data_IF_005392991066
#
_entry.id   IF_005392991066
#
_cell.length_a   1.000
_cell.length_b   1.000
_cell.length_c   1.000
_cell.angle_alpha   90.00
_cell.angle_beta   90.00
_cell.angle_gamma   90.00
#
_symmetry.space_group_name_H-M   'P 1'
#
loop_
_entity.id
_entity.type
_entity.pdbx_description
1 polymer ?
#
# COMPACT_ATOMS: atom_id res chain seq x y z
N UNK A 1 -44.21 80.53 -24.79
CA UNK A 1 -44.51 80.52 -23.37
C UNK A 1 -45.10 79.29 -23.43
N UNK A 2 -45.09 78.04 -23.07
CA UNK A 2 -44.04 77.25 -22.70
C UNK A 2 -43.33 75.61 -23.22
N UNK A 3 -42.31 75.65 -22.69
CA UNK A 3 -41.06 74.40 -22.93
C UNK A 3 -41.79 73.26 -22.59
N UNK A 4 -42.31 72.06 -23.23
CA UNK A 4 -42.78 71.00 -22.17
C UNK A 4 -41.35 69.99 -22.59
N UNK A 5 -40.92 69.98 -21.90
CA UNK A 5 -39.15 69.16 -21.64
C UNK A 5 -40.20 67.90 -21.05
N UNK A 6 -40.29 66.89 -21.75
CA UNK A 6 -40.36 65.31 -21.24
C UNK A 6 -39.73 64.80 -22.16
N UNK A 7 -38.42 64.47 -21.35
CA UNK A 7 -37.07 63.50 -20.92
C UNK A 7 -37.56 62.04 -21.15
N UNK A 8 -37.44 61.22 -22.35
CA UNK A 8 -37.60 59.55 -22.53
C UNK A 8 -37.21 59.05 -21.45
N UNK A 9 -37.81 58.37 -20.47
CA UNK A 9 -37.44 57.89 -19.27
C UNK A 9 -36.97 56.67 -19.55
N UNK A 10 -35.78 56.02 -20.67
CA UNK A 10 -35.26 54.91 -21.08
C UNK A 10 -35.33 53.92 -20.13
N UNK A 11 -35.85 52.61 -20.34
CA UNK A 11 -36.03 51.53 -18.71
C UNK A 11 -34.67 51.52 -18.16
N UNK A 12 -34.04 52.30 -17.56
CA UNK A 12 -32.71 52.27 -16.74
C UNK A 12 -32.86 50.52 -15.48
N UNK A 13 -33.76 49.74 -15.49
CA UNK A 13 -34.05 49.01 -14.68
C UNK A 13 -33.89 47.60 -15.96
N UNK A 14 -33.79 48.00 -17.07
CA UNK A 14 -33.84 46.45 -18.09
C UNK A 14 -31.78 46.37 -18.44
N UNK A 15 -31.31 47.41 -18.68
CA UNK A 15 -30.05 47.17 -19.02
C UNK A 15 -29.01 46.79 -17.98
N UNK A 16 -29.42 47.51 -16.49
CA UNK A 16 -28.54 47.33 -15.26
C UNK A 16 -29.07 46.24 -15.29
N UNK A 17 -29.62 45.72 -15.24
CA UNK A 17 -29.99 43.77 -15.14
C UNK A 17 -29.32 43.06 -15.57
N UNK A 18 -29.47 43.19 -16.74
CA UNK A 18 -28.82 42.48 -18.07
C UNK A 18 -27.41 42.28 -17.79
N UNK A 19 -26.76 43.54 -17.62
CA UNK A 19 -25.35 43.79 -17.15
C UNK A 19 -25.44 42.85 -15.97
N UNK A 20 -25.98 43.01 -14.97
CA UNK A 20 -25.62 42.23 -13.39
C UNK A 20 -25.78 40.69 -14.01
N UNK A 21 -26.90 40.30 -14.61
CA UNK A 21 -26.89 39.25 -15.01
C UNK A 21 -25.61 38.07 -15.86
N UNK A 22 -25.03 39.26 -17.18
CA UNK A 22 -24.41 38.94 -17.51
C UNK A 22 -22.79 38.46 -16.69
N UNK A 23 -22.56 39.87 -15.57
CA UNK A 23 -21.51 39.42 -15.10
C UNK A 23 -21.53 38.52 -14.27
N UNK A 24 -22.57 38.52 -13.31
CA UNK A 24 -23.10 36.97 -13.23
C UNK A 24 -22.51 35.93 -13.45
N UNK A 25 -22.77 35.57 -14.36
CA UNK A 25 -22.94 34.33 -15.13
C UNK A 25 -21.24 34.26 -15.49
N UNK A 26 -20.55 35.36 -16.39
CA UNK A 26 -19.14 35.50 -16.43
C UNK A 26 -18.77 35.28 -15.28
N UNK A 27 -18.88 35.64 -14.14
CA UNK A 27 -17.67 35.28 -13.27
C UNK A 27 -18.30 34.06 -12.12
N UNK A 28 -19.31 33.57 -12.36
CA UNK A 28 -19.68 32.17 -12.03
C UNK A 28 -18.97 31.44 -12.64
N UNK A 29 -19.00 31.87 -13.68
CA UNK A 29 -18.38 30.90 -14.86
C UNK A 29 -16.83 30.45 -14.63
N UNK A 30 -16.13 31.94 -14.50
CA UNK A 30 -15.03 31.84 -13.86
C UNK A 30 -14.43 31.38 -12.61
N UNK A 31 -15.30 31.24 -11.52
CA UNK A 31 -15.38 30.98 -10.35
C UNK A 31 -15.15 29.66 -9.94
N UNK A 32 -16.15 28.70 -11.07
CA UNK A 32 -16.18 26.94 -11.08
C UNK A 32 -14.98 26.33 -11.69
N UNK A 33 -13.94 27.24 -12.98
CA UNK A 33 -12.86 26.51 -12.63
C UNK A 33 -11.77 26.23 -12.17
N UNK A 34 -11.30 26.83 -11.25
CA UNK A 34 -10.67 26.41 -9.83
C UNK A 34 -11.34 25.13 -9.03
N UNK A 35 -12.75 25.05 -9.27
CA UNK A 35 -13.30 24.77 -8.29
C UNK A 35 -13.76 23.43 -8.69
N UNK A 36 -13.80 23.14 -10.13
CA UNK A 36 -13.80 21.47 -11.10
C UNK A 36 -12.40 20.95 -10.52
N UNK A 37 -11.31 21.21 -10.42
CA UNK A 37 -10.36 20.24 -10.72
C UNK A 37 -9.95 20.49 -8.51
N UNK A 38 -10.32 21.15 -8.17
CA UNK A 38 -10.45 20.78 -6.83
C UNK A 38 -11.38 19.96 -6.62
N UNK A 39 -12.61 19.76 -7.01
CA UNK A 39 -13.56 18.77 -6.13
C UNK A 39 -12.72 17.46 -6.85
N UNK A 40 -12.80 17.28 -7.93
CA UNK A 40 -11.62 16.10 -8.56
C UNK A 40 -10.60 15.62 -7.75
N UNK A 41 -9.75 16.79 -7.28
CA UNK A 41 -8.94 16.10 -6.75
C UNK A 41 -9.31 15.66 -4.92
N UNK A 42 -10.24 16.11 -4.46
CA UNK A 42 -10.59 15.84 -3.17
C UNK A 42 -11.49 14.15 -3.74
N UNK A 43 -12.29 13.94 -4.83
CA UNK A 43 -12.86 13.38 -5.16
C UNK A 43 -12.10 11.95 -5.39
N UNK A 44 -10.79 12.34 -5.98
CA UNK A 44 -10.02 11.35 -6.37
C UNK A 44 -9.95 9.65 -5.40
N UNK A 45 -9.44 9.86 -4.29
CA UNK A 45 -9.04 8.76 -3.48
C UNK A 45 -11.07 7.89 -3.07
N UNK A 46 -11.86 8.55 -3.20
CA UNK A 46 -13.01 7.86 -3.31
C UNK A 46 -13.68 7.42 -4.90
N UNK A 47 -12.91 7.61 -5.21
CA UNK A 47 -13.47 6.27 -7.06
C UNK A 47 -12.34 5.50 -7.01
N UNK A 48 -11.03 5.71 -6.56
CA UNK A 48 -9.58 4.77 -6.83
C UNK A 48 -9.08 4.24 -5.60
N UNK A 49 -8.79 3.28 -6.14
CA UNK A 49 -7.45 2.54 -5.13
C UNK A 49 -5.78 3.74 -5.24
N UNK A 50 -5.83 4.39 -4.12
CA UNK A 50 -4.59 5.47 -3.74
C UNK A 50 -4.11 4.80 -2.96
N UNK A 51 -4.23 3.79 -2.40
CA UNK A 51 -3.24 3.60 -0.96
C UNK A 51 -2.75 2.23 -1.79
N UNK A 52 -1.32 1.83 -2.06
CA UNK A 52 -0.25 0.57 -2.11
C UNK A 52 0.65 0.95 -1.36
N UNK A 53 1.12 -0.61 -0.65
CA UNK A 53 2.35 -0.71 -0.12
C UNK A 53 2.81 -2.21 -0.73
N UNK A 54 4.47 -1.89 -1.74
CA UNK A 54 4.46 -3.29 -2.40
C UNK A 54 3.82 -4.24 -3.14
N UNK A 55 2.84 -3.99 -3.34
CA UNK A 55 1.86 -5.27 -4.13
C UNK A 55 2.59 -6.33 -5.54
N UNK A 56 3.84 -5.25 -5.51
CA UNK A 56 4.97 -6.05 -6.58
C UNK A 56 5.68 -7.03 -6.10
N UNK A 57 6.50 -7.80 -6.85
CA UNK A 57 7.08 -8.16 -6.36
C UNK A 57 9.04 -7.21 -6.38
N UNK A 58 9.63 -7.16 -4.97
CA UNK A 58 10.54 -6.69 -4.29
C UNK A 58 11.83 -7.83 -4.62
N UNK A 59 12.95 -6.81 -4.82
CA UNK A 59 13.66 -7.95 -5.06
C UNK A 59 14.45 -8.18 -3.57
N UNK A 60 14.54 -9.23 -2.96
CA UNK A 60 15.18 -9.94 -1.69
C UNK A 60 16.19 -10.00 -1.80
N UNK A 61 17.24 -10.80 -2.89
CA UNK A 61 18.63 -10.75 -2.97
C UNK A 61 18.63 -12.03 -3.94
N UNK A 62 19.98 -12.22 -4.33
CA UNK A 62 20.35 -13.39 -4.70
C UNK A 62 20.39 -14.73 -4.39
N UNK A 63 19.62 -15.89 -5.20
CA UNK A 63 19.54 -17.20 -4.88
C UNK A 63 20.78 -17.68 -3.79
N UNK A 64 21.84 -17.31 -3.97
CA UNK A 64 23.12 -17.59 -3.37
C UNK A 64 23.07 -16.86 -2.01
N UNK A 65 22.20 -15.89 -1.52
CA UNK A 65 22.28 -15.15 -0.76
C UNK A 65 21.48 -16.20 0.56
N UNK A 66 20.98 -16.93 0.34
CA UNK A 66 20.14 -17.56 1.03
C UNK A 66 20.28 -19.17 0.92
N UNK A 67 20.26 -19.83 2.65
CA UNK A 67 20.31 -21.35 2.67
C UNK A 67 19.43 -21.98 3.29
N UNK A 68 19.60 -23.06 4.10
CA UNK A 68 19.31 -23.73 5.51
C UNK A 68 19.02 -22.94 6.58
N UNK A 69 19.94 -22.13 6.90
CA UNK A 69 19.55 -20.56 8.37
C UNK A 69 18.93 -20.02 7.62
N UNK A 70 17.52 -19.56 8.60
CA UNK A 70 16.76 -18.74 7.78
C UNK A 70 17.36 -17.39 7.68
N UNK A 71 17.39 -16.50 6.93
CA UNK A 71 18.06 -15.08 6.72
C UNK A 71 16.70 -13.83 6.74
N UNK A 72 16.49 -12.96 7.73
CA UNK A 72 15.67 -12.12 7.58
C UNK A 72 16.30 -11.01 6.83
N UNK A 73 15.21 -10.54 5.41
CA UNK A 73 15.17 -10.07 4.67
C UNK A 73 14.33 -8.17 5.15
N UNK A 74 14.83 -7.17 4.63
CA UNK A 74 14.23 -5.93 4.88
C UNK A 74 13.58 -5.84 3.72
N UNK A 75 12.44 -5.37 3.83
CA UNK A 75 11.55 -5.43 2.21
C UNK A 75 11.11 -4.01 1.94
N UNK A 76 12.08 -2.85 0.55
CA UNK A 76 11.82 -1.71 0.63
C UNK A 76 10.90 -1.40 -0.83
N UNK A 77 10.09 -0.83 -0.09
CA UNK A 77 9.18 -0.31 -1.83
C UNK A 77 8.70 1.19 -1.36
N UNK A 78 8.18 1.52 -2.74
CA UNK A 78 7.54 2.80 -2.18
C UNK A 78 6.27 2.45 -2.09
N UNK A 79 5.97 3.67 -1.04
CA UNK A 79 4.73 3.88 -0.18
C UNK A 79 3.86 5.18 -1.06
N UNK A 80 2.27 4.51 -1.51
CA UNK A 80 1.52 6.02 -2.09
C UNK A 80 0.31 5.80 -1.26
N UNK A 81 0.14 7.15 -0.23
CA UNK A 81 -1.20 7.48 0.63
C UNK A 81 -1.88 8.60 -0.21
N UNK A 82 -3.17 8.34 -0.51
CA UNK A 82 -3.70 9.13 -1.55
C UNK A 82 -2.90 10.18 -2.58
N UNK A 83 -2.34 11.18 -2.04
CA UNK A 83 -1.76 12.42 -2.54
C UNK A 83 0.04 12.67 -2.18
N UNK A 84 0.14 11.47 -1.44
CA UNK A 84 1.82 11.28 -1.26
C UNK A 84 2.19 10.43 -1.60
N UNK A 85 3.62 10.54 -1.96
CA UNK A 85 4.32 9.38 -2.23
C UNK A 85 5.66 9.72 -1.74
N UNK A 86 5.72 8.61 -0.27
CA UNK A 86 7.30 8.09 0.60
C UNK A 86 7.91 7.23 -0.65
N UNK A 87 9.05 7.24 -0.90
CA UNK A 87 9.86 6.33 -1.75
C UNK A 87 10.93 5.69 -0.85
N UNK A 88 11.07 4.21 -1.28
CA UNK A 88 12.18 3.57 -0.88
C UNK A 88 11.65 3.57 0.75
N UNK A 89 10.67 3.42 0.89
CA UNK A 89 10.32 2.80 2.79
C UNK A 89 10.27 1.67 3.11
N UNK A 90 10.76 1.12 3.63
CA UNK A 90 10.62 -0.11 4.38
C UNK A 90 9.30 -0.22 4.90
N UNK A 91 8.78 -1.29 4.05
CA UNK A 91 7.18 -2.00 4.08
C UNK A 91 7.05 -3.06 4.96
N UNK A 92 8.15 -4.13 5.49
CA UNK A 92 7.87 -4.84 5.84
C UNK A 92 9.55 -5.69 6.16
N UNK A 93 8.98 -6.98 6.73
CA UNK A 93 10.12 -8.49 6.68
C UNK A 93 9.78 -9.39 6.05
N UNK A 94 10.72 -10.26 5.57
CA UNK A 94 10.39 -11.63 5.55
C UNK A 94 11.68 -12.48 6.13
N UNK A 95 11.36 -13.69 6.82
CA UNK A 95 12.41 -14.90 6.41
C UNK A 95 12.35 -15.88 5.67
N UNK A 96 13.53 -15.57 5.17
CA UNK A 96 14.07 -16.34 4.10
C UNK A 96 14.60 -17.86 4.09
N UNK A 97 14.35 -19.05 4.00
CA UNK A 97 14.78 -19.87 4.03
C UNK A 97 14.64 -21.02 3.01
N UNK A 98 15.54 -21.88 3.28
CA UNK A 98 15.65 -23.42 2.41
C UNK A 98 15.43 -24.48 3.22
N UNK A 99 14.39 -24.58 2.46
CA UNK A 99 13.54 -25.93 3.19
C UNK A 99 13.77 -27.58 1.75
N UNK A 100 14.34 -28.28 2.76
CA UNK A 100 14.10 -29.78 1.15
C UNK A 100 14.93 -29.32 -0.69
N UNK A 101 15.48 -27.72 -0.30
CA UNK A 101 15.77 -27.50 -1.72
C UNK A 101 15.41 -26.43 -2.30
N UNK A 102 13.69 -25.97 -1.38
CA UNK A 102 12.99 -25.34 -2.23
C UNK A 102 13.06 -23.86 -1.68
N UNK A 103 13.43 -22.68 -1.65
CA UNK A 103 12.96 -21.29 -0.99
C UNK A 103 11.70 -21.00 -0.60
N UNK A 104 11.78 -21.11 0.62
CA UNK A 104 10.23 -20.30 1.37
C UNK A 104 10.64 -19.04 2.03
N UNK A 105 9.77 -18.30 1.69
CA UNK A 105 9.32 -17.08 2.41
C UNK A 105 8.54 -17.26 3.49
N UNK A 106 8.60 -16.74 4.81
CA UNK A 106 7.69 -16.34 5.90
C UNK A 106 7.36 -14.99 6.16
N UNK A 107 6.18 -14.72 6.57
CA UNK A 107 5.85 -13.21 6.86
C UNK A 107 7.09 -13.22 8.66
N UNK A 108 7.17 -11.83 9.04
CA UNK A 108 8.24 -11.57 10.14
C UNK A 108 6.65 -11.58 11.28
N UNK A 109 5.69 -11.66 10.95
CA UNK A 109 4.48 -10.68 11.75
C UNK A 109 3.67 -12.67 12.49
N UNK A 110 3.64 -12.48 13.31
CA UNK A 110 3.32 -13.79 14.05
C UNK A 110 1.58 -13.66 13.80
N UNK A 111 0.95 -14.62 13.63
CA UNK A 111 -0.37 -14.64 12.87
C UNK A 111 -1.51 -15.08 14.22
N UNK A 112 -1.30 -14.89 15.50
CA UNK A 112 -1.87 -14.78 16.76
C UNK A 112 -2.36 -13.09 16.78
N UNK A 113 -1.46 -12.22 16.78
CA UNK A 113 -1.55 -10.75 17.54
C UNK A 113 -0.74 -9.81 16.88
N UNK A 114 0.16 -10.35 15.65
CA UNK A 114 0.57 -9.22 14.83
C UNK A 114 2.29 -9.17 15.81
N UNK A 115 2.65 -9.51 16.50
CA UNK A 115 4.07 -9.55 16.73
C UNK A 115 5.33 -9.99 15.74
N UNK A 116 6.47 -9.33 16.03
CA UNK A 116 7.44 -9.60 15.12
C UNK A 116 7.71 -10.47 16.04
N UNK A 117 8.31 -11.70 14.89
CA UNK A 117 9.04 -13.32 15.32
C UNK A 117 10.65 -13.15 14.97
N UNK A 118 11.48 -13.40 15.69
CA UNK A 118 12.77 -13.81 15.37
C UNK A 118 12.88 -15.50 15.37
N UNK A 119 14.00 -15.96 14.51
CA UNK A 119 14.60 -17.03 14.60
C UNK A 119 15.99 -17.55 15.66
N UNK A 120 15.80 -18.26 16.30
CA UNK A 120 16.69 -19.05 17.22
C UNK A 120 17.53 -20.15 16.63
N UNK A 121 18.62 -19.61 16.49
CA UNK A 121 19.79 -21.08 15.78
C UNK A 121 19.48 -22.14 16.42
N UNK A 122 20.16 -22.03 17.87
CA UNK A 122 20.39 -22.97 19.21
C UNK A 122 18.66 -23.74 19.03
N UNK A 123 17.72 -23.76 18.80
CA UNK A 123 16.24 -24.25 18.69
C UNK A 123 15.93 -24.56 17.33
N UNK A 124 17.02 -23.70 16.46
CA UNK A 124 16.11 -24.08 15.09
C UNK A 124 14.78 -23.88 14.56
N UNK A 125 14.29 -22.86 15.42
CA UNK A 125 12.65 -22.23 15.55
C UNK A 125 12.75 -20.98 15.13
N UNK A 126 11.43 -20.45 14.50
CA UNK A 126 11.11 -19.20 14.71
C UNK A 126 10.10 -18.88 16.22
N UNK A 127 10.58 -18.17 16.88
CA UNK A 127 9.87 -17.71 18.07
C UNK A 127 8.92 -16.31 18.62
N UNK A 128 7.91 -16.12 18.80
CA UNK A 128 7.52 -15.37 19.40
C UNK A 128 7.50 -14.58 20.92
N UNK A 129 8.39 -13.59 21.03
CA UNK A 129 8.16 -12.74 22.01
C UNK A 129 7.20 -13.18 23.23
N UNK A 130 6.06 -12.76 22.82
CA UNK A 130 4.90 -12.02 23.55
C UNK A 130 4.23 -12.89 23.87
N UNK A 131 3.95 -14.25 23.81
CA UNK A 131 3.07 -15.29 23.99
C UNK A 131 3.99 -17.17 23.97
N UNK A 132 4.97 -16.80 23.46
CA UNK A 132 5.68 -17.98 23.65
C UNK A 132 5.29 -18.98 22.28
N UNK A 133 4.51 -18.42 20.88
CA UNK A 133 4.41 -19.07 19.57
C UNK A 133 5.45 -19.62 19.29
N UNK A 134 5.97 -20.83 19.20
CA UNK A 134 6.88 -21.09 18.41
C UNK A 134 6.15 -22.16 17.21
N UNK A 135 7.24 -21.76 16.24
CA UNK A 135 7.14 -22.73 14.73
C UNK A 135 8.56 -23.22 14.13
N UNK A 136 8.20 -24.37 13.34
CA UNK A 136 9.24 -25.16 13.45
C UNK A 136 10.24 -24.28 11.83
N UNK A 137 11.54 -24.65 11.13
CA UNK A 137 11.96 -24.11 10.17
C UNK A 137 10.69 -24.24 8.94
N UNK A 138 9.50 -25.22 8.80
CA UNK A 138 8.86 -24.60 7.71
C UNK A 138 7.65 -24.31 7.94
N UNK A 139 7.72 -23.10 9.17
CA UNK A 139 6.61 -22.06 9.73
C UNK A 139 5.59 -22.90 10.14
N UNK A 140 5.49 -24.59 10.70
CA UNK A 140 4.46 -24.77 11.15
C UNK A 140 3.96 -24.52 12.57
N UNK A 141 3.40 -24.54 12.98
CA UNK A 141 3.29 -23.98 14.27
C UNK A 141 3.53 -25.65 15.26
N UNK A 142 3.77 -25.23 16.34
CA UNK A 142 4.73 -26.43 16.92
C UNK A 142 4.06 -26.22 18.82
N UNK A 143 4.05 -25.05 19.28
CA UNK A 143 3.35 -24.74 20.26
C UNK A 143 3.26 -23.36 20.69
N UNK A 144 2.52 -22.61 21.62
CA UNK A 144 1.54 -21.26 21.70
C UNK A 144 0.18 -21.13 21.20
N UNK A 145 -0.06 -19.53 21.51
CA UNK A 145 -1.78 -19.40 21.25
C UNK A 145 -1.65 -18.82 19.50
N UNK A 146 -0.57 -19.76 19.16
CA UNK A 146 -1.46 -18.94 17.88
C UNK A 146 -2.15 -19.75 16.53
N UNK A 147 -3.19 -18.98 16.05
CA UNK A 147 -4.67 -19.79 15.50
C UNK A 147 -3.50 -20.58 13.91
N UNK A 148 -2.61 -20.19 13.75
CA UNK A 148 -2.09 -21.26 12.26
C UNK A 148 -0.47 -21.13 12.18
N UNK A 149 -0.26 -21.53 11.18
CA UNK A 149 0.83 -21.63 10.90
C UNK A 149 1.90 -20.36 10.54
N UNK A 150 2.97 -19.98 10.33
CA UNK A 150 3.46 -18.58 9.45
C UNK A 150 2.94 -18.64 8.42
N UNK A 151 2.66 -17.18 8.17
CA UNK A 151 2.32 -16.95 6.93
C UNK A 151 3.51 -17.20 5.63
N UNK A 152 3.42 -18.09 4.97
CA UNK A 152 4.35 -18.03 3.69
C UNK A 152 4.15 -16.74 2.55
N UNK A 153 4.99 -16.24 2.22
CA UNK A 153 5.12 -15.27 1.22
C UNK A 153 5.31 -16.01 -0.73
N UNK A 154 5.00 -15.12 -1.15
CA UNK A 154 4.90 -15.73 -2.89
C UNK A 154 6.56 -15.40 -2.92
N UNK A 155 7.69 -16.46 -4.01
CA UNK A 155 8.53 -16.10 -4.21
C UNK A 155 8.51 -16.00 -5.78
N UNK A 156 9.49 -15.26 -6.55
CA UNK A 156 9.59 -15.36 -8.00
C UNK A 156 11.47 -15.42 -7.80
N UNK A 157 11.63 -16.68 -9.10
CA UNK A 157 13.15 -16.58 -9.39
C UNK A 157 13.44 -15.92 -10.48
N UNK A 158 13.84 -15.05 -11.11
CA UNK A 158 14.29 -14.85 -12.10
C UNK A 158 15.43 -14.77 -12.79
N UNK A 159 16.21 -15.23 -13.64
CA UNK A 159 17.40 -15.25 -14.51
C UNK A 159 17.88 -16.73 -14.98
N UNK A 160 19.06 -16.53 -15.37
CA UNK A 160 19.93 -17.72 -16.04
C UNK A 160 19.37 -18.90 -15.68
N UNK A 161 18.93 -20.15 -15.95
CA UNK A 161 18.72 -21.51 -15.87
C UNK A 161 20.02 -22.12 -15.84
N UNK A 162 21.49 -21.70 -16.32
CA UNK A 162 22.66 -22.07 -16.24
C UNK A 162 23.37 -21.91 -14.86
N UNK A 163 22.86 -20.40 -14.25
CA UNK A 163 23.65 -19.85 -13.12
C UNK A 163 22.69 -19.36 -11.91
N UNK A 164 21.95 -20.79 -11.55
CA UNK A 164 21.12 -20.89 -10.24
C UNK A 164 21.20 -19.90 -8.97
N UNK A 165 22.73 -19.98 -8.82
CA UNK A 165 23.05 -18.79 -7.84
C UNK A 165 23.10 -17.55 -7.92
N UNK A 166 23.14 -17.24 -9.09
CA UNK A 166 22.87 -15.86 -9.39
C UNK A 166 21.24 -15.65 -9.83
N UNK A 167 20.64 -16.42 -9.93
CA UNK A 167 19.00 -15.89 -10.08
C UNK A 167 18.83 -14.69 -8.70
N UNK A 168 17.72 -13.99 -9.27
CA UNK A 168 17.43 -12.84 -8.15
C UNK A 168 15.88 -13.41 -7.83
N UNK A 169 16.20 -13.26 -6.30
CA UNK A 169 15.31 -13.25 -5.53
C UNK A 169 14.11 -11.92 -5.48
N UNK A 170 12.95 -12.24 -5.73
CA UNK A 170 11.66 -11.49 -5.60
C UNK A 170 10.86 -12.03 -4.37
N UNK A 171 10.21 -10.76 -3.84
CA UNK A 171 8.94 -11.58 -2.32
C UNK A 171 8.26 -10.94 -2.82
N UNK A 172 6.90 -11.26 -2.98
CA UNK A 172 5.74 -10.26 -2.92
C UNK A 172 5.21 -10.24 -1.26
N UNK A 173 5.37 -8.87 -0.72
CA UNK A 173 5.16 -8.79 0.56
C UNK A 173 3.86 -8.47 1.02
N UNK A 174 2.79 -9.27 1.29
CA UNK A 174 1.60 -9.44 2.33
C UNK A 174 1.37 -8.92 3.32
N UNK A 175 0.33 -8.35 3.99
CA UNK A 175 -0.20 -8.37 5.23
C UNK A 175 -0.94 -9.44 5.25
N UNK A 176 -1.54 -9.84 6.76
CA UNK A 176 -2.80 -11.14 6.43
C UNK A 176 -2.81 -10.61 7.52
N UNK A 177 -4.47 -11.35 8.05
CA UNK A 177 -5.02 -10.61 9.04
C UNK A 177 -5.48 -11.91 9.93
N UNK A 178 -4.94 -11.27 11.55
CA UNK A 178 -4.41 -11.82 12.62
C UNK A 178 -5.25 -12.05 13.13
N UNK A 179 -5.14 -13.30 14.21
CA UNK A 179 -6.57 -13.81 14.68
C UNK A 179 -7.82 -15.01 14.42
N UNK A 180 -7.15 -15.28 13.11
CA UNK A 180 -7.91 -15.92 12.66
C UNK A 180 -7.44 -17.35 12.31
N UNK A 181 -7.72 -18.56 12.28
CA UNK A 181 -7.44 -19.67 11.57
C UNK A 181 -7.34 -19.47 9.86
N UNK A 182 -7.88 -19.07 9.31
CA UNK A 182 -7.64 -18.95 7.88
C UNK A 182 -6.59 -17.76 7.60
N UNK A 183 -5.86 -17.97 6.53
CA UNK A 183 -4.63 -16.81 5.43
C UNK A 183 -5.60 -16.00 4.50
N UNK A 184 -6.26 -15.20 5.14
CA UNK A 184 -7.12 -14.21 4.42
C UNK A 184 -5.76 -12.79 4.68
N UNK A 185 -5.20 -12.16 3.31
CA UNK A 185 -4.70 -11.31 2.62
C UNK A 185 -5.23 -10.30 3.22
N UNK A 186 -4.63 -9.13 3.78
CA UNK A 186 -5.21 -7.54 4.31
C UNK A 186 -5.05 -6.94 3.07
N UNK A 187 -6.14 -6.08 2.28
CA UNK A 187 -6.22 -5.45 0.91
C UNK A 187 -5.63 -3.65 1.79
#
# INVERSE_FOLDING_TARGET
MAEDQSKPQGDGASRRSLLKIGVGVVGGGVALLPLAPALGFVWHPLSNDVTSSGGGFILAGKRGDFGAEPVRVDLYADQVDAWTRSRDVKIGSAWVVEVDGELTAFSTVCPHLGCSIDYSPDSKKFTCPCHKSFFSIDGKVEEGPSPRSLDALDIQMEGDDKKQDKKLVSIRYCRFKQGVESKEELG
#
